data_IF_654765264656
#
_entry.id   IF_654765264656
#
_cell.length_a   1.000
_cell.length_b   1.000
_cell.length_c   1.000
_cell.angle_alpha   90.00
_cell.angle_beta   90.00
_cell.angle_gamma   90.00
#
_symmetry.space_group_name_H-M   'P 1'
#
loop_
_entity.id
_entity.type
_entity.pdbx_description
1 polymer ?
#
# COMPACT_ATOMS: atom_id res chain seq x y z
N UNK A 1 38.92 -10.72 -40.66
CA UNK A 1 37.10 -10.68 -40.40
C UNK A 1 36.68 -11.59 -39.26
N UNK A 2 35.62 -10.28 -38.45
CA UNK A 2 35.40 -11.01 -37.45
C UNK A 2 34.33 -12.66 -37.67
N UNK A 3 34.24 -13.23 -36.38
CA UNK A 3 32.77 -13.04 -35.93
C UNK A 3 32.69 -13.89 -34.56
N UNK A 4 32.34 -14.07 -33.26
CA UNK A 4 32.21 -14.11 -32.11
C UNK A 4 30.83 -15.29 -32.59
N UNK A 5 30.64 -16.04 -31.86
CA UNK A 5 29.34 -16.66 -31.19
C UNK A 5 30.02 -17.69 -29.90
N UNK A 6 29.20 -17.70 -28.75
CA UNK A 6 28.94 -17.90 -27.65
C UNK A 6 27.13 -18.42 -27.57
N UNK A 7 27.13 -19.44 -27.29
CA UNK A 7 25.77 -20.28 -26.99
C UNK A 7 25.81 -21.42 -25.84
N UNK A 8 26.00 -21.04 -25.16
CA UNK A 8 25.74 -22.00 -23.85
C UNK A 8 23.83 -22.54 -23.67
N UNK A 9 24.16 -23.64 -24.51
CA UNK A 9 22.45 -24.11 -24.08
C UNK A 9 22.68 -25.32 -23.23
N UNK A 10 22.39 -25.07 -21.56
CA UNK A 10 21.78 -25.75 -20.89
C UNK A 10 20.64 -26.57 -20.92
N UNK A 11 20.54 -27.49 -21.17
CA UNK A 11 19.64 -28.09 -21.43
C UNK A 11 19.10 -29.07 -20.05
N UNK A 12 17.56 -28.60 -19.92
CA UNK A 12 17.05 -28.90 -18.98
C UNK A 12 15.55 -29.64 -19.60
N UNK A 13 14.76 -30.74 -19.93
CA UNK A 13 14.09 -31.20 -20.02
C UNK A 13 13.45 -31.87 -18.87
N UNK A 14 12.01 -32.29 -19.17
CA UNK A 14 11.23 -32.00 -17.64
C UNK A 14 10.96 -33.24 -16.75
N UNK A 15 10.85 -32.95 -15.69
CA UNK A 15 10.74 -34.04 -14.44
C UNK A 15 9.47 -33.44 -14.58
N UNK A 16 8.35 -34.35 -14.53
CA UNK A 16 6.91 -34.30 -13.93
C UNK A 16 7.28 -34.42 -12.66
N UNK A 17 6.72 -34.13 -11.26
CA UNK A 17 6.24 -34.03 -9.47
C UNK A 17 5.66 -33.41 -9.21
N UNK A 18 4.04 -33.08 -9.47
CA UNK A 18 3.26 -32.39 -8.41
C UNK A 18 3.42 -32.53 -7.39
N UNK A 19 3.99 -31.79 -6.18
CA UNK A 19 3.19 -31.99 -4.86
C UNK A 19 3.14 -30.93 -4.20
N UNK A 20 1.80 -30.84 -4.15
CA UNK A 20 1.20 -29.61 -3.39
C UNK A 20 1.69 -29.11 -2.14
N UNK A 21 2.54 -28.01 -1.61
CA UNK A 21 2.74 -27.60 0.02
C UNK A 21 2.80 -26.10 0.12
N UNK A 22 1.80 -25.89 -0.12
CA UNK A 22 1.21 -24.18 1.11
C UNK A 22 2.25 -23.15 0.69
N UNK A 23 1.68 -22.08 -0.53
CA UNK A 23 2.39 -21.13 -0.27
C UNK A 23 2.14 -20.02 0.86
N UNK A 24 3.60 -20.72 1.66
CA UNK A 24 3.14 -19.40 2.91
C UNK A 24 4.65 -18.43 2.44
N UNK A 25 4.20 -17.62 1.59
CA UNK A 25 5.33 -16.44 1.59
C UNK A 25 5.75 -15.53 2.60
N UNK A 26 6.64 -15.51 2.84
CA UNK A 26 6.53 -14.59 4.20
C UNK A 26 7.33 -13.38 2.78
N UNK A 27 6.12 -12.39 2.74
CA UNK A 27 6.35 -11.22 1.85
C UNK A 27 7.03 -10.39 3.08
N UNK A 28 8.19 -10.19 2.46
CA UNK A 28 9.16 -9.41 3.67
C UNK A 28 8.43 -8.20 3.64
N UNK A 29 8.50 -7.65 4.33
CA UNK A 29 8.89 -5.68 4.75
C UNK A 29 9.85 -5.32 3.74
N UNK A 30 9.12 -5.25 2.44
CA UNK A 30 9.46 -3.94 1.38
C UNK A 30 9.48 -2.78 2.10
N UNK A 31 10.09 -2.08 2.69
CA UNK A 31 9.86 -0.61 2.93
C UNK A 31 9.94 -0.10 1.62
N UNK A 32 8.25 0.58 1.06
CA UNK A 32 8.32 1.55 -0.14
C UNK A 32 9.44 2.75 0.55
N UNK A 33 10.97 2.59 0.13
CA UNK A 33 11.46 3.67 -0.19
C UNK A 33 10.97 5.29 -0.67
N UNK A 34 11.26 6.02 0.60
CA UNK A 34 10.62 7.44 0.64
C UNK A 34 11.96 7.78 -0.27
N UNK A 35 11.44 7.52 -1.56
CA UNK A 35 12.05 8.00 -2.71
C UNK A 35 11.66 9.96 -3.23
N UNK A 36 12.57 10.62 -2.05
CA UNK A 36 13.01 12.38 -2.71
C UNK A 36 13.39 12.09 -3.98
N UNK A 37 12.69 12.46 -4.64
CA UNK A 37 13.50 12.27 -6.36
C UNK A 37 12.46 12.61 -7.49
N UNK A 38 12.18 14.15 -7.60
CA UNK A 38 11.72 14.66 -8.89
C UNK A 38 10.47 16.02 -8.93
N UNK A 39 10.53 17.16 -9.27
CA UNK A 39 9.50 17.90 -9.80
C UNK A 39 9.40 17.68 -10.87
N UNK A 40 8.66 16.31 -11.29
CA UNK A 40 8.25 16.62 -12.55
C UNK A 40 6.51 16.14 -12.08
N UNK A 41 5.50 16.58 -13.26
CA UNK A 41 3.30 16.69 -13.18
C UNK A 41 3.27 15.36 -13.40
N UNK A 42 4.07 14.37 -12.19
CA UNK A 42 3.28 12.94 -12.13
C UNK A 42 2.16 12.97 -11.90
N UNK A 43 1.27 12.23 -12.48
CA UNK A 43 -0.20 11.86 -11.81
C UNK A 43 -0.10 11.36 -10.61
N UNK A 44 -0.04 12.14 -9.69
CA UNK A 44 0.37 10.99 -8.40
C UNK A 44 -1.01 10.27 -7.90
N UNK A 45 -0.62 9.55 -7.45
CA UNK A 45 -1.42 7.92 -6.88
C UNK A 45 -2.31 8.84 -5.76
N UNK A 46 -4.22 8.09 -5.85
CA UNK A 46 -4.84 8.59 -4.57
C UNK A 46 -3.73 8.37 -3.21
N UNK A 47 -3.26 7.27 -3.48
CA UNK A 47 -2.39 6.55 -2.19
C UNK A 47 -1.24 7.34 -1.73
N UNK A 48 -0.62 8.25 -3.05
CA UNK A 48 0.40 8.88 -2.66
C UNK A 48 -0.10 10.03 -2.24
N UNK A 49 -1.09 10.60 -2.49
CA UNK A 49 -1.87 11.83 -2.46
C UNK A 49 -2.07 11.98 -1.26
N UNK A 50 -2.90 11.02 -0.27
CA UNK A 50 -3.38 10.68 1.23
C UNK A 50 -1.50 10.53 1.85
N UNK A 51 -0.71 10.47 1.34
CA UNK A 51 0.63 9.99 2.49
C UNK A 51 1.30 11.64 2.15
N UNK A 52 1.47 12.01 1.14
CA UNK A 52 1.47 13.54 1.54
C UNK A 52 0.98 14.37 2.37
N UNK A 53 -0.43 14.60 2.37
CA UNK A 53 -1.35 15.08 2.97
C UNK A 53 -1.31 14.69 4.44
N UNK A 54 -0.97 13.34 4.59
CA UNK A 54 -0.93 12.67 5.94
C UNK A 54 0.55 13.26 6.95
N UNK A 55 1.53 13.41 5.81
CA UNK A 55 2.68 13.89 6.23
C UNK A 55 2.48 15.63 6.77
N UNK A 56 1.82 16.48 5.67
CA UNK A 56 1.62 17.55 5.95
C UNK A 56 0.92 18.12 7.11
N UNK A 57 0.20 17.32 7.56
CA UNK A 57 -0.23 17.19 9.29
C UNK A 57 -0.06 16.22 10.32
N UNK A 58 1.60 16.27 9.81
CA UNK A 58 2.19 15.24 11.28
C UNK A 58 1.70 13.67 11.64
N UNK A 59 0.99 13.57 10.48
CA UNK A 59 0.47 11.83 10.73
C UNK A 59 1.06 10.92 10.03
N UNK A 60 0.96 9.60 10.46
CA UNK A 60 1.47 8.55 10.17
C UNK A 60 1.04 7.59 9.18
N UNK A 61 1.08 7.65 8.21
CA UNK A 61 0.45 6.61 6.95
C UNK A 61 1.12 5.64 6.86
N UNK A 62 0.47 4.05 6.75
CA UNK A 62 1.45 2.87 6.79
C UNK A 62 0.44 1.80 6.32
N UNK A 63 0.94 0.67 5.70
CA UNK A 63 -0.07 -0.32 5.67
C UNK A 63 -0.52 -1.13 7.14
N UNK A 64 -1.36 -1.97 7.37
CA UNK A 64 -1.82 -2.55 8.56
C UNK A 64 -1.24 -4.22 7.90
N UNK A 65 -0.39 -4.56 8.07
CA UNK A 65 0.17 -6.16 7.80
C UNK A 65 -0.67 -7.22 8.18
N UNK A 66 -1.19 -7.79 6.93
CA UNK A 66 -2.47 -8.84 7.21
C UNK A 66 -4.01 -8.82 7.69
N UNK A 67 -4.29 -6.84 7.39
CA UNK A 67 -5.69 -6.55 7.68
C UNK A 67 -6.25 -5.98 6.04
N UNK A 68 -6.96 -6.84 5.85
CA UNK A 68 -7.49 -6.72 4.24
C UNK A 68 -9.54 -6.27 4.64
N UNK A 69 -9.95 -5.35 4.17
CA UNK A 69 -11.31 -4.84 4.29
C UNK A 69 -11.61 -5.21 3.00
N UNK A 70 -12.90 -6.33 2.50
CA UNK A 70 -13.79 -6.52 1.19
C UNK A 70 -12.49 -6.23 -0.04
N UNK A 71 -11.27 -7.23 0.38
CA UNK A 71 -10.19 -7.19 -0.70
C UNK A 71 -9.34 -6.30 -0.95
N UNK A 72 -9.32 -4.73 0.10
CA UNK A 72 -8.46 -3.88 -0.06
C UNK A 72 -7.49 -3.53 1.39
N UNK A 73 -6.57 -3.41 0.85
CA UNK A 73 -5.04 -3.19 2.25
C UNK A 73 -6.14 -2.16 2.85
N UNK A 74 -5.71 -2.54 4.21
CA UNK A 74 -5.92 -1.53 5.20
C UNK A 74 -4.78 -0.44 5.56
N UNK A 75 -4.92 0.69 5.65
CA UNK A 75 -4.03 1.42 5.80
C UNK A 75 -4.14 2.14 7.64
N UNK A 76 -3.45 2.38 8.33
CA UNK A 76 -3.00 3.64 9.05
C UNK A 76 -3.24 4.71 9.25
N UNK A 77 -4.12 6.01 9.33
CA UNK A 77 -3.85 7.07 9.34
C UNK A 77 -4.33 7.65 10.37
N UNK A 78 -3.00 8.17 11.16
CA UNK A 78 -2.59 8.34 12.61
C UNK A 78 -3.34 7.60 12.88
N UNK A 79 -4.61 7.78 14.20
CA UNK A 79 -5.31 6.66 14.81
C UNK A 79 -6.25 6.01 14.21
N UNK A 80 -6.83 6.53 12.62
CA UNK A 80 -7.88 5.95 12.23
C UNK A 80 -7.26 4.79 11.00
N UNK A 81 -8.38 4.03 10.57
CA UNK A 81 -8.06 2.97 9.96
C UNK A 81 -8.86 3.48 8.51
N UNK A 82 -7.87 2.95 7.56
CA UNK A 82 -8.74 3.22 6.21
C UNK A 82 -9.07 2.34 4.88
N UNK A 83 -9.37 2.23 4.31
CA UNK A 83 -9.24 1.72 2.52
C UNK A 83 -9.12 2.74 1.34
N UNK A 84 -8.43 2.47 0.15
CA UNK A 84 -8.81 3.05 -0.65
C UNK A 84 -8.89 2.08 -2.01
N UNK A 85 -10.28 2.52 -2.25
CA UNK A 85 -10.57 2.33 -3.75
C UNK A 85 -9.95 2.72 -4.73
N UNK A 86 -9.02 2.26 -5.30
CA UNK A 86 -8.52 3.00 -6.79
C UNK A 86 -9.42 2.78 -7.72
N UNK A 87 -10.01 1.87 -7.46
CA UNK A 87 -11.24 1.83 -9.35
C UNK A 87 -11.80 2.80 -9.12
N UNK A 88 -12.47 3.32 -8.06
CA UNK A 88 -13.27 4.30 -7.76
C UNK A 88 -12.86 5.69 -7.27
N UNK A 89 -11.29 5.41 -7.16
CA UNK A 89 -10.74 6.68 -6.47
C UNK A 89 -11.68 7.21 -5.01
N UNK A 90 -12.24 6.52 -3.93
CA UNK A 90 -12.43 6.76 -2.90
C UNK A 90 -11.62 6.30 -1.90
N UNK A 91 -12.22 7.20 -0.49
CA UNK A 91 -11.30 6.63 0.66
C UNK A 91 -12.25 6.64 1.87
N UNK A 92 -12.37 5.48 2.35
CA UNK A 92 -12.81 4.84 3.51
C UNK A 92 -12.62 5.18 4.40
N UNK A 93 -13.13 5.68 5.98
CA UNK A 93 -12.13 5.64 6.99
C UNK A 93 -13.14 4.49 7.85
N UNK A 94 -12.86 3.71 8.47
CA UNK A 94 -13.19 3.10 9.79
C UNK A 94 -13.38 4.24 10.96
N UNK A 95 -15.14 4.19 10.78
CA UNK A 95 -15.33 4.66 12.34
C UNK A 95 -16.22 3.84 13.30
N UNK A 96 -16.51 4.38 14.88
CA UNK A 96 -17.46 3.32 15.25
C UNK A 96 -17.34 1.72 15.03
N UNK A 97 -18.22 1.58 14.31
CA UNK A 97 -19.10 0.44 13.74
C UNK A 97 -19.26 0.54 12.20
N UNK A 98 -18.91 1.31 11.61
CA UNK A 98 -18.97 1.35 9.93
C UNK A 98 -17.85 2.22 9.11
N UNK A 99 -17.59 1.58 8.04
CA UNK A 99 -16.82 2.52 7.01
C UNK A 99 -17.80 3.21 5.87
N UNK A 100 -17.16 4.16 6.16
CA UNK A 100 -17.59 5.55 5.56
C UNK A 100 -16.39 6.26 4.82
N UNK A 101 -17.45 6.38 3.06
CA UNK A 101 -17.17 7.35 2.46
C UNK A 101 -16.37 8.91 3.44
N UNK A 102 -15.25 9.61 2.82
CA UNK A 102 -14.04 10.64 3.88
C UNK A 102 -13.89 11.38 2.79
N UNK A 103 -13.79 12.98 2.88
CA UNK A 103 -12.79 13.33 2.36
C UNK A 103 -10.89 13.21 3.24
N UNK A 104 -10.36 14.11 3.00
CA UNK A 104 -8.87 14.04 3.93
C UNK A 104 -8.96 14.73 4.31
N UNK A 105 -9.64 16.41 4.21
CA UNK A 105 -10.28 17.02 5.95
C UNK A 105 -10.51 16.48 6.61
N UNK A 106 -11.76 15.57 6.08
CA UNK A 106 -11.98 15.10 7.31
C UNK A 106 -11.74 13.91 7.87
N UNK A 107 -11.14 13.23 7.09
CA UNK A 107 -9.87 12.67 7.80
C UNK A 107 -9.21 13.26 8.95
N UNK A 108 -8.32 14.00 8.48
CA UNK A 108 -7.77 14.74 10.12
C UNK A 108 -8.37 15.07 10.67
N UNK A 109 -9.66 15.74 10.84
CA UNK A 109 -10.56 16.06 11.55
C UNK A 109 -11.11 14.97 12.75
N UNK A 110 -11.21 13.98 12.09
CA UNK A 110 -11.53 12.59 12.76
C UNK A 110 -10.40 12.12 13.84
N UNK A 111 -9.32 12.56 13.06
CA UNK A 111 -8.63 11.80 13.98
C UNK A 111 -7.90 12.91 15.43
N UNK A 112 -7.88 14.13 15.07
CA UNK A 112 -7.86 15.71 16.28
C UNK A 112 -9.17 15.41 16.70
N UNK A 113 -10.26 14.92 16.78
CA UNK A 113 -11.35 14.72 17.57
C UNK A 113 -11.13 13.51 18.49
N UNK A 114 -10.16 12.14 17.36
CA UNK A 114 -10.17 11.05 18.34
C UNK A 114 -9.06 11.32 19.51
N UNK A 115 -8.08 12.36 19.52
CA UNK A 115 -7.22 12.69 20.45
C UNK A 115 -8.07 13.42 21.53
N UNK A 116 -8.71 14.27 21.51
CA UNK A 116 -9.28 14.90 22.31
C UNK A 116 -10.08 14.35 22.90
N UNK A 117 -10.96 13.05 22.74
CA UNK A 117 -11.66 12.16 23.60
C UNK A 117 -10.88 11.00 24.59
N UNK A 118 -9.40 11.52 24.47
CA UNK A 118 -8.44 10.91 25.07
C UNK A 118 -8.09 11.48 26.56
N UNK A 119 -7.96 12.87 26.29
CA UNK A 119 -7.61 13.46 27.19
C UNK A 119 -8.18 14.29 28.05
#
# INVERSE_FOLDING_TARGET
>A
MMNQAAEGLEVVHPGFRENIKTHSEPQAAKGQQLGSGGVGIVAMSLKELIGVYAQDNDLLFMPIVGRMKDGHQVFRFGNISVIIDSLNQKLFAQTEHRWSLVTLEQLVNLDKGWVLRRG
#
